data_IF_318430491789
#
_entry.id   IF_318430491789
#
_cell.length_a   1.000
_cell.length_b   1.000
_cell.length_c   1.000
_cell.angle_alpha   90.00
_cell.angle_beta   90.00
_cell.angle_gamma   90.00
#
_symmetry.space_group_name_H-M   'P 1'
#
loop_
_entity.id
_entity.type
_entity.pdbx_description
1 polymer ?
#
# COMPACT_ATOMS: atom_id res chain seq x y z
N UNK A 1 -16.89 -19.51 12.33
CA UNK A 1 -15.51 -19.24 12.44
C UNK A 1 -15.26 -17.52 12.01
N UNK A 2 -15.55 -16.84 13.62
CA UNK A 2 -15.51 -15.28 13.62
C UNK A 2 -14.30 -14.66 13.28
N UNK A 3 -14.60 -14.13 11.71
CA UNK A 3 -12.91 -13.59 11.23
C UNK A 3 -12.81 -12.06 12.02
N UNK A 4 -11.92 -12.70 12.68
CA UNK A 4 -11.36 -11.29 14.00
C UNK A 4 -10.82 -10.28 12.85
N UNK A 5 -11.56 -8.81 12.71
CA UNK A 5 -11.21 -8.18 11.69
C UNK A 5 -9.84 -7.28 12.58
N UNK A 6 -8.49 -7.76 12.01
CA UNK A 6 -7.21 -7.07 12.43
C UNK A 6 -7.27 -5.44 11.95
N UNK A 7 -6.98 -4.25 12.66
CA UNK A 7 -7.09 -3.73 12.30
C UNK A 7 -6.37 -3.14 10.77
N UNK A 8 -6.99 -2.18 9.97
CA UNK A 8 -6.02 -2.16 8.55
C UNK A 8 -4.73 -1.44 8.63
N UNK A 9 -3.70 -1.80 8.23
CA UNK A 9 -2.26 -1.22 8.37
C UNK A 9 -2.17 -0.50 7.03
N UNK A 10 -1.46 0.90 7.15
CA UNK A 10 -0.53 1.62 5.96
C UNK A 10 0.27 1.24 5.15
N UNK A 11 0.12 0.51 3.79
CA UNK A 11 0.98 -0.20 2.99
C UNK A 11 1.28 1.16 1.93
N UNK A 12 2.61 0.51 1.33
CA UNK A 12 2.88 1.25 0.12
C UNK A 12 3.56 0.09 -0.96
N UNK A 13 2.51 0.36 -1.85
CA UNK A 13 2.91 -0.94 -3.19
C UNK A 13 3.57 -0.35 -4.18
N UNK A 14 4.78 -0.48 -4.41
CA UNK A 14 5.72 -0.71 -5.75
C UNK A 14 5.41 -1.52 -6.99
N UNK A 15 5.14 -0.65 -7.86
CA UNK A 15 4.35 -1.39 -9.51
C UNK A 15 6.00 -1.44 -10.07
N UNK A 16 5.94 -2.58 -10.89
CA UNK A 16 6.93 -2.84 -12.26
C UNK A 16 6.66 -1.58 -13.38
N UNK A 17 7.73 -0.99 -13.93
CA UNK A 17 8.14 0.19 -14.51
C UNK A 17 7.00 -0.86 -15.93
N UNK A 18 7.24 -1.67 -16.35
CA UNK A 18 6.85 -2.34 -17.51
C UNK A 18 5.29 -2.53 -17.71
N UNK A 19 4.89 -2.18 -16.32
CA UNK A 19 3.39 -2.42 -16.27
C UNK A 19 2.38 -0.69 -16.12
N UNK A 20 2.70 0.15 -16.13
CA UNK A 20 2.28 1.56 -15.66
C UNK A 20 1.51 1.93 -16.45
N UNK A 21 1.43 1.31 -17.98
CA UNK A 21 0.09 1.62 -18.82
C UNK A 21 -1.14 0.30 -17.83
N UNK A 22 -0.93 -0.20 -17.27
CA UNK A 22 -2.07 -0.96 -16.25
C UNK A 22 -2.30 -0.38 -14.89
N UNK A 23 -1.78 0.90 -14.77
CA UNK A 23 -2.16 1.31 -13.38
C UNK A 23 -3.52 1.00 -13.06
N UNK A 24 -4.35 1.50 -13.64
CA UNK A 24 -5.91 1.90 -13.67
C UNK A 24 -6.36 0.17 -13.46
N UNK A 25 -6.11 -0.81 -13.90
CA UNK A 25 -6.69 -2.40 -13.71
C UNK A 25 -5.90 -2.82 -12.68
N UNK A 26 -4.62 -2.34 -12.29
CA UNK A 26 -3.67 -2.97 -10.74
C UNK A 26 -4.34 -2.57 -9.79
N UNK A 27 -4.98 -1.06 -9.55
CA UNK A 27 -5.78 -0.65 -9.00
C UNK A 27 -6.89 -1.11 -8.28
N UNK A 28 -7.66 -1.56 -9.51
CA UNK A 28 -9.11 -1.97 -9.55
C UNK A 28 -8.52 -3.86 -8.74
N UNK A 29 -7.77 -4.26 -9.01
CA UNK A 29 -7.60 -5.75 -8.78
C UNK A 29 -6.56 -5.41 -7.32
N UNK A 30 -5.99 -4.61 -6.52
CA UNK A 30 -5.65 -3.99 -5.54
C UNK A 30 -6.52 -3.71 -4.64
N UNK A 31 -7.80 -3.07 -5.10
CA UNK A 31 -9.38 -2.99 -4.12
C UNK A 31 -9.67 -4.11 -3.66
N UNK A 32 -10.03 -4.67 -5.10
CA UNK A 32 -11.08 -6.12 -4.94
C UNK A 32 -10.56 -7.13 -3.95
N UNK A 33 -9.07 -7.47 -4.13
CA UNK A 33 -8.25 -7.71 -2.69
C UNK A 33 -7.86 -7.46 -1.41
N UNK A 34 -8.78 -6.15 -1.43
CA UNK A 34 -9.01 -5.64 0.58
C UNK A 34 -8.28 -4.29 0.15
N UNK A 35 -8.06 -3.65 -0.46
CA UNK A 35 -7.30 -2.28 -0.79
C UNK A 35 -8.15 -1.20 -0.51
N UNK A 36 -7.78 -0.18 0.65
CA UNK A 36 -8.66 0.48 1.02
C UNK A 36 -7.76 2.25 0.47
N UNK A 37 -8.54 3.09 1.26
CA UNK A 37 -8.16 4.56 1.00
C UNK A 37 -6.85 5.11 -0.32
N UNK A 38 -6.90 4.16 -1.20
CA UNK A 38 -6.29 4.26 -2.59
C UNK A 38 -5.61 5.57 -3.11
N UNK A 39 -4.28 5.61 -2.73
CA UNK A 39 -3.64 7.20 -3.51
C UNK A 39 -3.22 6.55 -4.18
N UNK A 40 -2.72 6.82 -5.64
CA UNK A 40 -1.57 6.53 -6.94
C UNK A 40 -0.63 7.73 -7.22
N UNK A 41 0.42 7.49 -7.16
CA UNK A 41 1.77 8.34 -8.06
C UNK A 41 1.85 7.83 -8.70
N UNK A 42 1.50 8.11 -10.03
CA UNK A 42 1.71 7.41 -11.53
C UNK A 42 3.32 7.74 -11.61
N UNK A 43 3.44 8.80 -11.65
CA UNK A 43 4.42 9.65 -12.09
C UNK A 43 6.20 8.14 -11.31
N UNK A 44 5.57 7.57 -10.42
CA UNK A 44 6.99 7.16 -9.52
C UNK A 44 7.08 5.70 -9.23
N UNK A 45 5.74 4.97 -10.26
CA UNK A 45 5.05 4.06 -9.78
C UNK A 45 4.58 3.17 -8.53
N UNK A 46 4.36 4.47 -7.58
CA UNK A 46 3.43 4.01 -6.11
C UNK A 46 2.02 4.35 -6.00
N UNK A 47 1.84 3.09 -5.46
CA UNK A 47 0.48 3.21 -5.06
C UNK A 47 0.20 2.81 -3.01
N UNK A 48 -0.42 3.69 -3.02
CA UNK A 48 -0.93 3.66 -0.86
C UNK A 48 -1.93 3.45 -0.75
N UNK A 49 -2.50 3.20 0.62
CA UNK A 49 -3.60 2.98 0.77
C UNK A 49 -3.34 1.66 2.37
N UNK A 50 -4.99 1.67 2.76
CA UNK A 50 -4.64 0.47 3.64
C UNK A 50 -5.41 -0.49 3.89
N UNK A 51 -4.95 -1.67 3.88
CA UNK A 51 -5.67 -3.37 4.10
C UNK A 51 -5.30 -4.00 5.62
N UNK A 52 -5.85 -5.05 5.84
CA UNK A 52 -5.71 -6.14 6.46
C UNK A 52 -3.94 -6.36 6.07
N UNK A 53 -3.63 -7.03 7.35
CA UNK A 53 -2.44 -7.72 7.01
C UNK A 53 -2.47 -8.89 6.71
N UNK A 54 -3.69 -9.38 6.46
CA UNK A 54 -3.58 -10.74 5.60
C UNK A 54 -4.22 -10.81 4.68
N UNK A 55 -4.30 -9.48 3.77
CA UNK A 55 -4.73 -9.79 2.60
C UNK A 55 -3.48 -8.93 1.79
N UNK A 56 -2.31 -8.64 2.70
CA UNK A 56 -0.68 -8.29 1.52
C UNK A 56 -0.56 -9.60 0.52
N UNK A 57 -0.70 -11.16 1.66
CA UNK A 57 0.09 -12.18 0.28
C UNK A 57 -0.73 -12.24 -0.94
N UNK A 58 -2.23 -11.67 -1.02
CA UNK A 58 -3.20 -12.02 -1.89
C UNK A 58 -2.77 -10.75 -2.94
N UNK A 59 -2.64 -9.56 -2.49
CA UNK A 59 -2.19 -8.63 -3.14
C UNK A 59 -0.83 -8.96 -4.27
N UNK A 60 0.25 -9.90 -3.49
CA UNK A 60 1.54 -9.68 -4.00
C UNK A 60 1.82 -10.71 -4.94
N UNK A 61 0.64 -11.34 -4.96
CA UNK A 61 0.58 -12.28 -6.50
C UNK A 61 -0.11 -11.75 -7.74
N UNK A 62 -0.46 -10.23 -7.88
CA UNK A 62 -0.94 -9.12 -8.89
C UNK A 62 0.08 -8.78 -9.61
N UNK A 63 0.07 -9.49 -10.87
CA UNK A 63 0.80 -9.29 -12.05
C UNK A 63 1.20 -7.56 -11.86
N UNK A 64 2.39 -6.97 -11.81
CA UNK A 64 2.92 -5.65 -12.17
C UNK A 64 2.87 -5.51 -10.38
N UNK A 65 2.84 -6.39 -9.62
CA UNK A 65 3.22 -5.52 -8.24
C UNK A 65 4.75 -6.00 -8.11
N UNK A 66 5.38 -5.16 -7.72
CA UNK A 66 6.71 -5.28 -7.83
C UNK A 66 7.15 -5.55 -6.19
N UNK A 67 6.93 -4.79 -5.15
CA UNK A 67 6.69 -5.08 -3.54
C UNK A 67 5.43 -4.83 -2.73
N UNK A 68 4.97 -4.75 -1.95
CA UNK A 68 4.47 -4.60 -0.77
C UNK A 68 5.57 -4.58 0.76
N UNK A 69 5.08 -3.06 0.98
CA UNK A 69 5.83 -2.93 2.48
C UNK A 69 4.68 -2.21 3.43
N UNK A 70 5.23 -2.30 4.46
CA UNK A 70 4.03 -1.62 5.64
C UNK A 70 4.42 0.00 6.04
N UNK A 71 3.61 0.86 5.52
CA UNK A 71 4.29 1.87 5.73
C UNK A 71 4.73 2.51 7.17
N UNK A 72 5.84 2.88 6.91
CA UNK A 72 6.92 3.05 8.44
C UNK A 72 5.90 4.60 9.30
N UNK A 73 5.97 4.65 10.35
CA UNK A 73 5.44 6.17 10.70
C UNK A 73 6.70 6.60 11.19
N UNK A 74 7.11 7.83 10.38
CA UNK A 74 8.29 8.81 10.56
C UNK A 74 7.62 9.77 11.62
N UNK A 75 8.11 9.95 12.64
CA UNK A 75 7.52 11.19 13.57
C UNK A 75 8.61 12.06 13.60
N UNK A 76 8.67 13.31 12.43
CA UNK A 76 9.68 14.12 12.66
C UNK A 76 9.43 14.92 14.33
N UNK A 77 10.46 15.28 15.07
CA UNK A 77 10.23 15.84 16.00
C UNK A 77 9.83 17.48 16.24
N UNK A 78 8.98 18.17 16.98
CA UNK A 78 8.76 19.30 16.57
C UNK A 78 9.98 20.45 17.18
N UNK A 79 10.01 21.17 16.31
CA UNK A 79 11.40 22.25 16.37
C UNK A 79 11.78 22.88 17.52
N UNK A 80 10.74 22.77 18.44
CA UNK A 80 10.87 23.45 19.60
C UNK A 80 11.21 22.43 21.00
N UNK A 81 11.57 20.60 19.91
CA UNK A 81 12.27 19.55 20.82
C UNK A 81 13.20 20.48 21.30
N UNK A 82 13.71 19.77 22.76
CA UNK A 82 15.42 19.74 22.97
C UNK A 82 16.42 19.04 22.41
N UNK A 83 16.06 18.09 21.70
CA UNK A 83 16.92 17.42 21.08
C UNK A 83 16.68 17.16 19.55
N UNK A 84 17.43 17.74 18.69
CA UNK A 84 17.73 17.69 17.60
C UNK A 84 18.52 16.12 16.60
#
# INVERSE_FOLDING_TARGET
MSKQASPDIDVVISLDESHFSQFTSISKQLSSSGLKDIQIMKSIGIITGKCEPASMANMQCISGVAAIEVAGHVQIAPPESDIQ
#
